data_IF_307855294702
#
_entry.id   IF_307855294702
#
_cell.length_a   1.000
_cell.length_b   1.000
_cell.length_c   1.000
_cell.angle_alpha   90.00
_cell.angle_beta   90.00
_cell.angle_gamma   90.00
#
_symmetry.space_group_name_H-M   'P 1'
#
loop_
_entity.id
_entity.type
_entity.pdbx_description
1 polymer ?
#
# COMPACT_ATOMS: atom_id res chain seq x y z
N UNK A 1 -19.15 -69.03 9.79
CA UNK A 1 -20.14 -68.41 8.39
C UNK A 1 -19.35 -67.01 8.51
N UNK A 2 -18.67 -66.45 7.58
CA UNK A 2 -17.97 -65.33 7.89
C UNK A 2 -17.80 -64.56 6.66
N UNK A 3 -18.68 -63.47 6.09
CA UNK A 3 -19.08 -62.89 5.29
C UNK A 3 -17.76 -61.87 4.84
N UNK A 4 -17.28 -62.16 3.86
CA UNK A 4 -16.35 -61.06 3.15
C UNK A 4 -16.64 -59.59 2.62
N UNK A 5 -16.56 -58.82 2.54
CA UNK A 5 -17.23 -58.00 1.71
C UNK A 5 -16.27 -57.58 0.41
N UNK A 6 -16.94 -57.22 -0.17
CA UNK A 6 -16.52 -57.11 -1.88
C UNK A 6 -15.52 -55.90 -1.84
N UNK A 7 -14.45 -55.76 -2.60
CA UNK A 7 -13.62 -54.90 -3.00
C UNK A 7 -14.12 -54.07 -3.73
N UNK A 8 -13.82 -52.42 -3.63
CA UNK A 8 -14.55 -51.90 -4.75
C UNK A 8 -13.29 -51.06 -5.21
N UNK A 9 -12.73 -51.96 -6.83
CA UNK A 9 -11.71 -51.19 -7.71
C UNK A 9 -12.49 -49.87 -8.43
N UNK A 10 -11.88 -48.76 -8.16
CA UNK A 10 -11.42 -47.49 -8.57
C UNK A 10 -10.54 -47.18 -9.72
N UNK A 11 -11.08 -47.56 -10.75
CA UNK A 11 -10.63 -47.52 -12.10
C UNK A 11 -9.71 -45.91 -12.47
N UNK A 12 -8.47 -46.19 -12.35
CA UNK A 12 -7.65 -44.56 -12.12
C UNK A 12 -7.39 -43.93 -13.71
N UNK A 13 -8.53 -44.08 -14.72
CA UNK A 13 -8.65 -44.14 -16.25
C UNK A 13 -9.72 -42.59 -16.85
N UNK A 14 -10.46 -42.20 -16.12
CA UNK A 14 -11.32 -41.51 -16.22
C UNK A 14 -11.30 -40.24 -15.41
N UNK A 15 -10.00 -39.55 -15.07
CA UNK A 15 -9.70 -38.35 -14.71
C UNK A 15 -8.86 -37.37 -15.96
N UNK A 16 -9.77 -37.39 -17.02
CA UNK A 16 -8.88 -36.96 -18.02
C UNK A 16 -10.14 -35.50 -18.22
N UNK A 17 -9.52 -34.14 -19.09
CA UNK A 17 -10.36 -33.53 -19.05
C UNK A 17 -11.63 -33.12 -18.49
N UNK A 18 -10.92 -32.57 -17.12
CA UNK A 18 -11.62 -30.97 -16.61
C UNK A 18 -10.90 -29.55 -17.09
N UNK A 19 -11.01 -29.21 -17.68
CA UNK A 19 -10.50 -27.66 -18.23
C UNK A 19 -10.80 -26.71 -16.71
N UNK A 20 -9.95 -26.83 -16.14
CA UNK A 20 -9.99 -24.99 -15.08
C UNK A 20 -10.03 -23.96 -15.83
N UNK A 21 -11.16 -23.00 -15.56
CA UNK A 21 -10.63 -22.03 -15.72
C UNK A 21 -9.36 -21.46 -15.55
N UNK A 22 -9.59 -20.13 -16.41
CA UNK A 22 -8.22 -19.33 -16.03
C UNK A 22 -8.16 -18.16 -15.14
N UNK A 23 -7.24 -18.21 -14.67
CA UNK A 23 -6.74 -17.16 -13.44
C UNK A 23 -7.53 -15.99 -13.76
N UNK A 24 -7.32 -15.66 -14.72
CA UNK A 24 -7.72 -14.70 -15.43
C UNK A 24 -8.87 -13.72 -15.36
N UNK A 25 -9.82 -15.12 -15.51
CA UNK A 25 -11.52 -14.79 -15.87
C UNK A 25 -12.30 -14.50 -14.56
N UNK A 26 -11.35 -14.25 -13.33
CA UNK A 26 -12.36 -13.95 -12.38
C UNK A 26 -12.34 -12.63 -11.73
N UNK A 27 -11.87 -11.57 -12.24
CA UNK A 27 -12.31 -10.17 -11.98
C UNK A 27 -13.31 -9.88 -13.05
N UNK A 28 -14.50 -9.23 -12.53
CA UNK A 28 -15.67 -9.01 -13.10
C UNK A 28 -15.31 -7.53 -14.23
N UNK A 29 -15.61 -7.77 -15.82
CA UNK A 29 -15.00 -6.99 -16.51
C UNK A 29 -15.90 -5.59 -16.17
N UNK A 30 -15.22 -4.67 -16.05
CA UNK A 30 -15.52 -3.12 -15.94
C UNK A 30 -17.50 -2.69 -16.53
N UNK A 31 -17.97 -3.17 -15.49
CA UNK A 31 -19.71 -2.47 -16.00
C UNK A 31 -19.36 -0.98 -15.99
N UNK A 32 -20.33 -0.57 -16.31
CA UNK A 32 -20.14 0.74 -16.89
C UNK A 32 -20.41 1.62 -15.18
N UNK A 33 -20.11 2.46 -14.73
CA UNK A 33 -19.78 3.15 -13.70
C UNK A 33 -21.54 3.77 -13.35
N UNK A 34 -21.86 3.16 -11.99
CA UNK A 34 -23.08 3.49 -11.76
C UNK A 34 -23.47 5.49 -11.97
N UNK A 35 -24.32 5.73 -12.08
CA UNK A 35 -24.23 7.30 -12.64
C UNK A 35 -23.85 7.72 -11.45
N UNK A 36 -22.85 9.26 -11.26
CA UNK A 36 -22.48 10.03 -10.25
C UNK A 36 -23.35 9.94 -9.13
N UNK A 37 -23.12 9.53 -7.84
CA UNK A 37 -24.15 9.92 -6.86
C UNK A 37 -24.45 11.49 -6.79
N UNK A 38 -25.32 11.63 -6.63
CA UNK A 38 -25.42 13.20 -6.46
C UNK A 38 -24.37 13.69 -5.73
N UNK A 39 -23.43 14.53 -6.04
CA UNK A 39 -22.33 15.20 -5.28
C UNK A 39 -23.03 15.96 -3.38
N UNK A 40 -22.55 15.29 -2.28
CA UNK A 40 -23.44 15.95 -1.20
C UNK A 40 -22.92 17.11 -1.27
N UNK A 41 -24.04 18.05 -1.04
CA UNK A 41 -24.06 19.24 -0.73
C UNK A 41 -22.66 20.00 -0.31
N UNK A 42 -22.06 20.89 -0.28
CA UNK A 42 -20.93 21.43 0.31
C UNK A 42 -21.00 21.25 1.73
N UNK A 43 -20.60 20.59 2.85
CA UNK A 43 -21.06 20.71 3.96
C UNK A 43 -20.48 22.44 4.24
N UNK A 44 -21.54 23.12 4.45
CA UNK A 44 -21.00 24.98 4.35
C UNK A 44 -21.02 24.98 6.17
N UNK A 45 -21.80 23.99 6.61
CA UNK A 45 -21.67 23.71 8.03
C UNK A 45 -20.79 23.01 8.89
N UNK A 46 -19.45 23.22 9.15
CA UNK A 46 -18.91 22.88 9.98
C UNK A 46 -18.99 23.20 11.48
N UNK A 47 -19.99 23.09 11.40
CA UNK A 47 -20.70 23.25 13.07
C UNK A 47 -21.27 22.50 13.85
N UNK A 48 -21.45 21.52 13.14
CA UNK A 48 -22.38 19.67 13.46
C UNK A 48 -21.44 18.74 13.96
N UNK A 49 -19.71 18.60 13.65
CA UNK A 49 -18.88 17.54 13.84
C UNK A 49 -18.00 18.44 14.59
N UNK A 50 -17.58 17.92 15.91
CA UNK A 50 -16.45 18.23 16.78
C UNK A 50 -16.63 18.85 17.88
N UNK A 51 -16.29 18.50 18.90
CA UNK A 51 -16.25 18.87 20.31
C UNK A 51 -15.42 20.27 20.27
N UNK A 52 -15.80 20.95 21.08
CA UNK A 52 -15.27 22.19 21.03
C UNK A 52 -14.42 22.68 21.42
N UNK A 53 -13.65 21.86 22.36
CA UNK A 53 -11.92 21.20 22.47
C UNK A 53 -11.20 21.00 21.19
N UNK A 54 -11.97 20.20 20.02
CA UNK A 54 -10.71 20.25 19.23
C UNK A 54 -10.58 21.55 17.79
N UNK A 55 -12.04 22.02 17.94
CA UNK A 55 -12.06 23.49 17.08
C UNK A 55 -11.38 24.54 18.01
N UNK A 56 -11.39 24.38 19.15
CA UNK A 56 -10.51 25.54 19.96
C UNK A 56 -9.06 25.33 19.46
N UNK A 57 -8.27 23.97 19.63
CA UNK A 57 -7.52 23.11 19.63
C UNK A 57 -6.63 23.71 18.04
N UNK A 58 -7.68 23.47 16.82
CA UNK A 58 -7.36 24.06 15.91
C UNK A 58 -7.41 25.09 15.02
N UNK A 59 -8.45 26.26 16.53
CA UNK A 59 -8.03 27.52 16.25
C UNK A 59 -6.80 28.02 16.87
N UNK A 60 -6.19 27.61 17.85
CA UNK A 60 -4.83 28.05 18.85
C UNK A 60 -4.28 27.55 17.92
N UNK A 61 -3.83 26.63 17.43
CA UNK A 61 -3.07 26.68 16.29
C UNK A 61 -2.61 27.27 15.71
N UNK A 62 -4.01 27.38 14.56
CA UNK A 62 -4.05 28.08 13.09
C UNK A 62 -3.57 30.09 13.76
N UNK A 63 -4.07 30.45 15.17
CA UNK A 63 -3.45 31.26 15.85
C UNK A 63 -1.97 31.56 16.04
N UNK A 64 -1.47 30.24 16.34
CA UNK A 64 0.11 29.95 16.66
C UNK A 64 0.43 30.19 15.55
N UNK A 65 0.42 29.89 14.17
CA UNK A 65 1.21 29.99 13.04
C UNK A 65 0.68 30.80 12.10
N UNK A 66 -0.79 31.92 12.19
CA UNK A 66 -0.40 33.07 11.98
C UNK A 66 0.09 34.46 12.52
N UNK A 67 0.23 33.98 14.14
CA UNK A 67 0.97 35.50 15.13
C UNK A 67 2.54 34.93 14.68
N UNK A 68 3.02 33.62 14.29
CA UNK A 68 4.36 33.05 14.10
C UNK A 68 5.13 33.86 12.76
N UNK A 69 4.18 35.19 12.40
CA UNK A 69 4.70 36.06 11.21
C UNK A 69 6.19 36.43 11.09
N UNK A 70 7.18 35.92 12.10
CA UNK A 70 8.50 36.21 11.65
C UNK A 70 9.03 34.49 11.54
N UNK A 71 8.49 33.08 11.65
CA UNK A 71 9.43 31.44 11.46
C UNK A 71 8.99 31.37 9.71
N UNK A 72 8.20 31.92 8.68
CA UNK A 72 8.61 31.72 7.30
C UNK A 72 9.77 32.01 6.95
N UNK A 73 10.74 32.42 7.50
CA UNK A 73 12.18 32.64 7.13
C UNK A 73 13.23 31.96 8.10
N UNK A 74 12.19 31.05 8.53
CA UNK A 74 13.56 30.38 9.49
C UNK A 74 13.82 29.36 8.77
N UNK A 75 15.39 29.51 8.10
CA UNK A 75 16.05 28.52 7.46
C UNK A 75 15.89 27.06 8.59
N UNK A 76 15.72 25.66 8.23
CA UNK A 76 15.99 24.60 8.56
C UNK A 76 17.18 24.36 9.58
N UNK A 77 17.26 24.00 10.59
CA UNK A 77 17.94 24.16 12.18
C UNK A 77 18.65 22.76 11.58
N UNK A 78 20.26 23.23 11.80
CA UNK A 78 20.86 21.86 12.06
C UNK A 78 20.43 20.52 12.36
N UNK A 79 19.42 20.77 13.06
CA UNK A 79 19.37 19.10 13.40
C UNK A 79 17.71 18.60 12.58
N UNK A 80 17.58 19.32 11.52
CA UNK A 80 16.44 18.95 11.08
C UNK A 80 17.05 18.28 9.53
N UNK A 81 18.14 19.57 9.76
CA UNK A 81 18.90 19.19 8.14
C UNK A 81 19.49 17.91 8.24
N UNK A 82 19.96 17.36 9.23
CA UNK A 82 20.68 16.21 10.00
C UNK A 82 19.47 14.60 9.77
N UNK A 83 18.19 15.81 10.21
CA UNK A 83 17.33 14.04 10.29
C UNK A 83 16.97 13.78 8.39
N UNK A 84 17.28 14.81 7.82
CA UNK A 84 16.79 14.64 6.69
C UNK A 84 17.74 13.76 5.78
N UNK A 85 18.61 14.03 6.50
CA UNK A 85 19.90 12.89 5.12
C UNK A 85 20.53 11.87 6.30
N UNK A 86 19.69 11.54 7.41
CA UNK A 86 19.43 10.61 7.65
C UNK A 86 18.45 9.82 7.05
N UNK A 87 17.42 9.96 7.09
CA UNK A 87 16.00 9.56 6.97
C UNK A 87 16.50 9.22 5.20
N UNK A 88 17.23 10.49 4.55
CA UNK A 88 17.55 9.78 3.42
C UNK A 88 18.77 8.50 3.38
N UNK A 89 19.34 8.39 3.87
CA UNK A 89 20.24 7.25 4.36
C UNK A 89 19.47 5.82 4.36
N UNK A 90 17.97 5.75 5.24
CA UNK A 90 17.18 4.97 6.00
C UNK A 90 16.83 4.21 4.50
N UNK A 91 16.27 5.46 3.76
CA UNK A 91 15.89 4.98 2.47
C UNK A 91 16.49 4.43 1.04
N UNK A 92 17.86 4.97 1.55
CA UNK A 92 18.56 4.50 0.03
C UNK A 92 18.48 2.81 0.00
N UNK A 93 18.30 2.64 -1.10
CA UNK A 93 18.76 1.59 -1.59
C UNK A 93 20.17 0.53 -1.07
N UNK A 94 20.06 0.25 -0.52
CA UNK A 94 21.37 -1.02 -0.56
C UNK A 94 20.83 -1.94 -1.36
N UNK A 95 21.64 -1.82 -2.63
CA UNK A 95 21.50 -2.34 -3.72
C UNK A 95 21.28 -4.04 -3.43
N UNK A 96 20.49 -4.46 -4.13
CA UNK A 96 19.77 -6.12 -4.55
C UNK A 96 21.04 -7.30 -5.12
N UNK A 97 22.15 -6.71 -5.01
CA UNK A 97 23.32 -7.07 -5.48
C UNK A 97 24.06 -7.93 -3.85
N UNK A 98 23.22 -8.76 -3.48
CA UNK A 98 24.29 -9.44 -2.51
C UNK A 98 23.67 -11.10 -2.63
N UNK A 99 23.78 -11.45 -4.13
CA UNK A 99 24.52 -13.03 -4.30
C UNK A 99 25.02 -13.65 -2.68
N UNK A 100 24.46 -14.88 -2.58
CA UNK A 100 25.51 -15.00 -1.39
C UNK A 100 24.86 -14.91 -0.25
N UNK A 101 24.19 -16.48 0.28
CA UNK A 101 24.31 -17.11 1.38
C UNK A 101 24.81 -16.24 3.06
N UNK A 102 23.80 -15.79 3.69
CA UNK A 102 23.56 -15.57 5.00
C UNK A 102 22.23 -15.57 5.11
N UNK A 103 21.30 -16.76 5.71
CA UNK A 103 20.23 -17.13 6.48
C UNK A 103 20.48 -16.38 7.92
N UNK A 104 20.38 -14.60 7.93
CA UNK A 104 19.55 -14.14 8.24
C UNK A 104 18.13 -14.08 7.75
N UNK A 105 17.32 -15.13 9.50
CA UNK A 105 15.89 -14.80 9.33
C UNK A 105 15.95 -13.45 9.59
N UNK A 106 15.40 -13.03 7.86
CA UNK A 106 14.94 -11.75 8.07
C UNK A 106 13.29 -11.83 8.64
N UNK A 107 13.68 -11.58 9.71
CA UNK A 107 12.69 -11.61 11.91
C UNK A 107 11.55 -10.44 10.89
N UNK A 108 10.38 -11.88 10.67
CA UNK A 108 9.30 -11.30 10.49
C UNK A 108 8.61 -10.01 11.13
N UNK A 109 9.45 -8.42 10.02
CA UNK A 109 9.06 -7.42 10.94
C UNK A 109 8.10 -6.55 9.85
N UNK A 110 7.07 -7.41 9.99
CA UNK A 110 5.33 -6.70 9.46
C UNK A 110 5.75 -4.88 9.56
N UNK A 111 5.57 -4.68 10.80
CA UNK A 111 5.86 -3.02 10.80
C UNK A 111 7.06 -2.21 10.34
N UNK A 112 7.72 -2.72 9.32
CA UNK A 112 8.57 -2.03 8.66
C UNK A 112 7.72 -1.10 7.53
N UNK A 113 6.69 -1.72 6.88
CA UNK A 113 5.64 -0.79 6.08
C UNK A 113 5.24 0.59 6.75
N UNK A 114 5.16 0.64 8.26
CA UNK A 114 5.07 1.86 8.83
C UNK A 114 6.02 2.72 8.64
N UNK A 115 7.04 2.22 8.95
CA UNK A 115 8.09 3.02 8.62
C UNK A 115 8.50 3.39 7.64
N UNK A 116 8.54 2.83 6.12
CA UNK A 116 8.49 3.38 5.35
C UNK A 116 7.40 4.39 4.82
N UNK A 117 6.17 4.14 5.01
CA UNK A 117 5.38 5.13 4.84
C UNK A 117 5.39 6.48 5.63
N UNK A 118 5.72 5.99 6.89
CA UNK A 118 6.00 7.83 8.21
C UNK A 118 7.16 8.35 7.24
N UNK A 119 7.92 7.92 6.67
CA UNK A 119 9.24 8.88 6.06
C UNK A 119 8.82 8.85 5.10
N UNK A 120 8.11 8.44 3.83
CA UNK A 120 7.65 9.09 2.85
C UNK A 120 6.84 10.27 2.92
N UNK A 121 5.96 10.41 4.23
CA UNK A 121 4.77 11.23 4.60
C UNK A 121 5.80 12.49 4.94
N UNK A 122 6.67 12.36 5.94
CA UNK A 122 7.91 13.21 6.26
C UNK A 122 8.73 13.48 5.11
N UNK A 123 8.94 12.95 4.24
CA UNK A 123 9.56 13.40 2.88
C UNK A 123 8.95 14.81 2.47
N UNK A 124 7.63 14.06 1.90
CA UNK A 124 6.46 14.73 1.64
C UNK A 124 5.45 16.19 2.20
N UNK A 125 5.87 16.22 3.48
CA UNK A 125 5.82 17.18 4.46
C UNK A 125 7.42 18.20 4.09
N UNK A 126 8.09 17.82 4.28
CA UNK A 126 9.13 18.44 3.96
C UNK A 126 9.79 19.43 2.63
N UNK A 127 9.02 18.54 1.81
CA UNK A 127 9.04 19.50 0.09
C UNK A 127 8.72 19.84 0.07
N UNK A 128 7.32 20.41 0.83
CA UNK A 128 6.49 22.18 0.66
C UNK A 128 6.69 23.07 1.69
N UNK A 129 7.72 22.52 2.91
CA UNK A 129 8.55 23.48 3.77
C UNK A 129 9.76 24.18 3.29
N UNK A 130 10.33 22.93 2.23
CA UNK A 130 12.00 23.68 1.91
C UNK A 130 11.98 22.63 0.21
N UNK A 131 11.48 24.07 -0.66
CA UNK A 131 10.94 23.73 -1.88
C UNK A 131 12.30 23.36 -2.99
N UNK A 132 13.64 24.14 -2.22
CA UNK A 132 14.69 23.85 -2.67
C UNK A 132 15.34 22.63 -2.37
N UNK A 133 14.85 21.57 -1.92
CA UNK A 133 15.42 20.02 -1.28
C UNK A 133 14.01 19.25 -2.07
N UNK A 134 13.43 19.89 -3.24
CA UNK A 134 12.46 18.78 -3.65
C UNK A 134 13.05 17.47 -4.19
N UNK A 135 14.00 17.58 -5.05
CA UNK A 135 14.41 16.49 -5.49
C UNK A 135 14.85 15.14 -4.46
N UNK A 136 15.37 15.46 -3.45
CA UNK A 136 15.45 14.78 -2.44
C UNK A 136 14.21 14.15 -1.79
N UNK A 137 13.15 15.03 -1.83
CA UNK A 137 11.95 14.37 -1.28
C UNK A 137 11.63 13.53 -2.03
N UNK A 138 11.72 13.66 -3.22
CA UNK A 138 11.12 12.75 -4.36
C UNK A 138 12.17 11.60 -4.67
N UNK A 139 13.31 11.28 -4.52
CA UNK A 139 14.03 10.24 -4.06
C UNK A 139 13.40 9.46 -3.00
N UNK A 140 13.79 9.95 -1.81
CA UNK A 140 13.11 9.36 -0.55
C UNK A 140 11.65 8.86 -0.91
N UNK A 141 10.60 9.35 -1.86
CA UNK A 141 9.39 8.98 -1.48
C UNK A 141 9.71 7.28 -2.94
N UNK A 142 10.12 7.78 -3.68
CA UNK A 142 10.74 6.69 -5.16
C UNK A 142 10.91 5.49 -3.91
N UNK A 143 11.99 5.85 -3.28
CA UNK A 143 13.23 5.01 -2.81
C UNK A 143 12.15 3.61 -1.62
N UNK A 144 11.37 4.59 -0.87
CA UNK A 144 10.08 4.41 -0.01
C UNK A 144 9.36 3.17 -0.77
N UNK A 145 8.62 3.70 -2.04
CA UNK A 145 7.84 2.88 -3.09
C UNK A 145 8.62 1.33 -3.01
N UNK A 146 9.37 1.40 -3.78
CA UNK A 146 10.25 0.42 -4.50
C UNK A 146 10.30 -0.34 -3.07
N UNK A 147 10.53 0.02 -2.04
CA UNK A 147 10.60 -0.84 -0.94
C UNK A 147 9.48 -1.70 -0.32
N UNK A 148 8.58 -0.78 -0.52
CA UNK A 148 7.47 -1.23 -0.20
C UNK A 148 6.78 -2.06 -0.83
N UNK A 149 7.16 -2.05 -2.21
CA UNK A 149 6.88 -3.29 -3.18
C UNK A 149 7.39 -4.36 -2.99
N UNK A 150 8.98 -4.68 -2.12
CA UNK A 150 9.43 -5.79 -2.19
C UNK A 150 8.87 -6.82 -1.04
N UNK A 151 9.00 -8.04 -1.76
CA UNK A 151 8.44 -8.90 -1.14
C UNK A 151 8.74 -9.26 0.58
N UNK A 152 9.83 -8.93 0.90
CA UNK A 152 10.48 -8.50 2.27
C UNK A 152 9.63 -7.71 2.88
N UNK A 153 8.79 -7.01 2.40
CA UNK A 153 7.77 -5.64 3.43
C UNK A 153 6.31 -6.38 3.57
N UNK A 154 5.81 -7.25 2.64
CA UNK A 154 4.42 -7.51 2.40
C UNK A 154 4.25 -8.98 2.14
N UNK A 155 5.40 -9.93 2.33
CA UNK A 155 5.46 -11.41 2.45
C UNK A 155 4.44 -11.76 3.52
N UNK A 156 4.57 -10.65 4.81
CA UNK A 156 3.37 -11.76 5.54
C UNK A 156 2.13 -12.08 5.19
N UNK A 157 1.45 -11.89 4.25
CA UNK A 157 0.41 -12.06 3.60
C UNK A 157 0.09 -13.73 3.79
N UNK A 158 1.13 -14.55 3.52
CA UNK A 158 1.07 -16.00 3.59
C UNK A 158 1.00 -16.65 5.26
N UNK A 159 1.00 -15.54 6.29
CA UNK A 159 0.23 -15.51 7.29
C UNK A 159 -1.59 -15.50 7.68
N UNK A 160 -1.61 -14.32 6.83
CA UNK A 160 -3.33 -14.13 7.17
C UNK A 160 -4.31 -14.77 5.95
N UNK A 161 -3.87 -14.53 4.77
CA UNK A 161 -4.62 -14.97 3.87
C UNK A 161 -4.08 -16.09 3.18
N UNK A 162 -3.59 -16.98 3.29
CA UNK A 162 -3.03 -17.78 2.43
C UNK A 162 -4.35 -18.85 2.38
N UNK A 163 -4.94 -19.29 2.81
CA UNK A 163 -6.62 -20.02 2.40
C UNK A 163 -7.29 -18.88 1.74
N UNK A 164 -7.38 -17.66 1.09
CA UNK A 164 -8.06 -17.14 0.48
C UNK A 164 -7.83 -17.50 -0.77
N UNK A 165 -8.88 -17.00 -1.71
CA UNK A 165 -8.97 -17.58 -3.31
C UNK A 165 -8.25 -16.42 -4.08
N UNK A 166 -7.91 -15.05 -3.50
CA UNK A 166 -6.97 -14.13 -3.85
C UNK A 166 -5.70 -13.97 -4.00
N UNK A 167 -5.32 -15.32 -3.36
CA UNK A 167 -3.53 -14.98 -2.53
C UNK A 167 -2.74 -15.48 -4.02
N UNK A 168 -1.72 -15.17 -3.66
CA UNK A 168 -0.72 -14.31 -3.36
C UNK A 168 -1.26 -12.73 -3.56
N UNK A 169 -2.29 -12.08 -3.78
CA UNK A 169 -2.68 -10.60 -3.83
C UNK A 169 -2.39 -10.21 -2.46
N UNK A 170 -1.30 -9.05 -1.87
CA UNK A 170 -1.32 -8.26 -0.81
C UNK A 170 -2.53 -7.30 -0.76
N UNK A 171 -3.11 -6.61 -1.77
CA UNK A 171 -4.25 -5.73 -2.06
C UNK A 171 -5.74 -5.89 -2.20
N UNK A 172 -5.85 -7.22 -3.00
CA UNK A 172 -6.99 -7.53 -3.28
C UNK A 172 -8.20 -7.66 -2.20
N UNK A 173 -7.79 -8.10 -1.27
CA UNK A 173 -8.46 -8.31 -0.45
C UNK A 173 -8.18 -7.84 1.14
N UNK A 174 -8.56 -7.40 1.84
CA UNK A 174 -8.08 -6.89 3.61
C UNK A 174 -6.88 -5.92 3.06
N UNK A 175 -5.96 -6.23 4.41
CA UNK A 175 -4.75 -5.49 4.55
C UNK A 175 -4.88 -4.28 4.56
N UNK A 176 -5.58 -3.07 4.58
CA UNK A 176 -5.83 -1.11 4.29
C UNK A 176 -4.55 -0.82 4.81
N UNK A 177 -3.77 -1.19 5.61
CA UNK A 177 -3.07 -1.01 6.31
C UNK A 177 -1.80 -0.97 5.45
N UNK A 178 -1.22 -1.80 4.39
CA UNK A 178 -0.09 -1.77 3.60
C UNK A 178 -0.91 -1.42 1.95
N UNK A 179 -2.09 -1.38 1.93
CA UNK A 179 -2.75 -1.04 0.52
C UNK A 179 -2.69 0.88 0.81
N UNK A 180 -3.58 0.82 1.69
CA UNK A 180 -3.38 2.67 1.57
C UNK A 180 -2.42 3.11 1.84
N UNK A 181 -1.46 2.50 2.82
CA UNK A 181 0.01 3.41 2.74
C UNK A 181 0.57 3.26 1.40
N UNK A 182 0.86 2.65 0.85
CA UNK A 182 1.12 2.08 -0.69
C UNK A 182 0.35 3.17 -1.09
N UNK A 183 -0.90 3.43 -1.72
CA UNK A 183 -1.44 4.07 -1.98
C UNK A 183 -0.92 5.84 -2.32
N UNK A 184 -1.19 6.13 -0.45
CA UNK A 184 -0.81 7.63 -0.13
C UNK A 184 0.58 7.78 -0.90
N UNK A 185 1.38 6.90 -0.76
CA UNK A 185 3.06 6.83 -1.26
C UNK A 185 3.28 7.39 -2.78
N UNK A 186 2.29 7.05 -3.54
CA UNK A 186 2.23 6.83 -5.00
C UNK A 186 1.64 8.03 -5.23
N UNK A 187 0.64 8.48 -4.87
CA UNK A 187 -0.36 9.57 -4.81
C UNK A 187 0.82 11.05 -4.60
N UNK A 188 1.22 10.86 -3.16
CA UNK A 188 2.52 11.92 -3.20
C UNK A 188 3.49 11.98 -3.98
N UNK A 189 3.86 11.11 -4.43
CA UNK A 189 5.13 10.77 -5.37
C UNK A 189 4.74 11.65 -6.42
N UNK A 190 3.32 11.22 -7.22
CA UNK A 190 3.05 11.41 -8.39
C UNK A 190 2.98 12.99 -8.07
N UNK A 191 2.19 13.59 -7.33
CA UNK A 191 1.53 15.04 -6.69
C UNK A 191 3.33 15.98 -6.64
N UNK A 192 3.89 15.27 -6.33
CA UNK A 192 5.03 16.05 -6.33
C UNK A 192 6.27 16.43 -7.24
N UNK A 193 6.19 15.12 -7.94
CA UNK A 193 7.11 15.12 -8.82
C UNK A 193 7.03 15.19 -10.58
N UNK A 194 5.47 15.24 -10.78
CA UNK A 194 4.76 15.29 -11.66
C UNK A 194 4.94 13.92 -12.69
N UNK A 195 5.40 12.86 -12.11
CA UNK A 195 5.67 11.96 -12.87
C UNK A 195 5.20 10.62 -12.50
N UNK A 196 4.09 10.31 -13.33
CA UNK A 196 3.04 9.60 -13.57
C UNK A 196 3.27 7.94 -13.91
N UNK A 197 4.87 7.08 -13.96
CA UNK A 197 5.30 6.37 -13.98
C UNK A 197 4.32 4.86 -13.61
N UNK A 198 4.36 5.28 -12.43
CA UNK A 198 3.58 4.16 -11.68
C UNK A 198 1.39 4.37 -12.03
N UNK A 199 1.36 5.02 -12.44
CA UNK A 199 0.09 4.90 -12.71
C UNK A 199 -0.08 4.63 -14.58
N UNK A 200 0.86 5.22 -15.21
CA UNK A 200 1.14 4.46 -16.73
C UNK A 200 1.22 3.10 -16.98
N UNK A 201 2.51 3.06 -16.33
CA UNK A 201 3.57 1.87 -16.26
C UNK A 201 3.14 0.85 -15.34
N UNK A 202 2.53 1.17 -14.33
CA UNK A 202 2.68 0.31 -13.04
C UNK A 202 3.69 -0.04 -12.60
N UNK A 203 3.75 -0.68 -11.64
CA UNK A 203 4.38 -1.83 -10.86
C UNK A 203 3.78 -3.54 -10.52
N UNK A 204 4.70 -4.03 -9.70
CA UNK A 204 4.66 -5.79 -9.70
C UNK A 204 4.82 -6.15 -8.72
N UNK A 205 3.58 -6.89 -7.96
CA UNK A 205 4.06 -7.82 -6.96
C UNK A 205 4.58 -8.84 -7.24
N UNK A 206 5.81 -9.32 -7.13
CA UNK A 206 6.58 -10.53 -7.37
C UNK A 206 6.19 -11.44 -5.92
N UNK A 207 5.81 -12.62 -6.13
CA UNK A 207 5.67 -13.36 -5.10
C UNK A 207 6.83 -14.62 -5.48
N UNK A 208 7.48 -14.78 -4.96
CA UNK A 208 8.52 -16.09 -5.44
C UNK A 208 9.32 -16.59 -3.78
N UNK A 209 8.11 -17.21 -2.87
CA UNK A 209 8.77 -17.85 -1.74
C UNK A 209 8.93 -19.12 -2.02
N UNK A 210 8.78 -20.00 -2.50
CA UNK A 210 8.72 -21.29 -2.34
C UNK A 210 9.55 -22.21 -3.83
N UNK A 211 10.31 -21.22 -4.40
CA UNK A 211 11.02 -21.60 -5.56
C UNK A 211 10.60 -22.42 -6.98
N UNK A 212 9.24 -22.16 -6.77
CA UNK A 212 8.74 -23.61 -7.36
C UNK A 212 7.89 -22.55 -8.59
N UNK A 213 7.34 -21.67 -7.85
CA UNK A 213 6.36 -20.82 -9.60
C UNK A 213 6.35 -19.48 -9.02
N UNK A 214 7.15 -18.62 -9.82
CA UNK A 214 6.88 -16.81 -9.39
C UNK A 214 5.83 -16.25 -10.36
N UNK A 215 5.09 -15.74 -8.78
CA UNK A 215 3.70 -15.06 -9.38
C UNK A 215 4.34 -13.62 -9.66
N UNK A 216 3.23 -12.97 -10.76
CA UNK A 216 3.65 -11.63 -10.80
C UNK A 216 1.79 -11.15 -10.64
N UNK A 217 1.82 -10.24 -10.08
CA UNK A 217 0.39 -9.37 -9.61
C UNK A 217 0.37 -7.65 -10.16
N UNK A 218 0.43 -7.52 -11.42
CA UNK A 218 0.49 -6.02 -11.91
C UNK A 218 -0.71 -5.04 -11.87
N UNK A 219 -0.18 -3.97 -10.87
CA UNK A 219 -1.01 -2.96 -10.61
C UNK A 219 -0.30 -1.57 -11.18
N UNK A 220 -1.19 -0.30 -11.21
CA UNK A 220 -1.41 0.72 -11.26
C UNK A 220 -1.57 1.25 -10.19
N UNK A 221 -1.54 2.67 -10.12
CA UNK A 221 -1.85 3.64 -9.13
C UNK A 221 -3.15 3.50 -8.94
N UNK A 222 -3.97 4.09 -10.12
CA UNK A 222 -5.20 4.20 -10.55
C UNK A 222 -6.07 2.75 -9.62
N UNK A 223 -5.69 1.68 -10.32
CA UNK A 223 -6.23 0.19 -10.17
C UNK A 223 -6.09 -0.01 -8.79
N UNK A 224 -4.97 0.12 -7.91
CA UNK A 224 -5.08 -0.02 -6.30
C UNK A 224 -6.06 0.86 -6.06
N UNK A 225 -6.13 2.09 -6.38
CA UNK A 225 -7.04 2.99 -5.73
C UNK A 225 -8.68 2.47 -5.38
N UNK A 226 -9.00 1.88 -6.79
CA UNK A 226 -10.50 1.10 -7.55
C UNK A 226 -10.46 -0.34 -6.61
N UNK A 227 -9.20 -1.11 -6.48
CA UNK A 227 -9.33 -2.13 -5.49
C UNK A 227 -9.98 -1.85 -3.74
N UNK A 228 -9.26 -0.69 -3.30
CA UNK A 228 -9.60 -0.33 -2.34
C UNK A 228 -10.86 -0.09 -2.13
N UNK A 229 -11.14 1.20 -2.75
CA UNK A 229 -13.04 1.52 -3.19
C UNK A 229 -13.75 0.22 -3.36
N UNK A 230 -13.45 -0.96 -3.78
CA UNK A 230 -14.67 -1.57 -4.85
C UNK A 230 -14.77 -2.42 -2.76
N UNK A 231 -13.57 -2.77 -2.22
CA UNK A 231 -13.67 -3.64 -0.87
C UNK A 231 -14.67 -3.04 0.40
N UNK A 232 -14.09 -1.06 0.35
CA UNK A 232 -14.69 -0.39 1.02
C UNK A 232 -16.60 -0.11 0.16
N UNK A 233 -16.84 -0.35 -0.88
CA UNK A 233 -18.50 -1.48 -1.64
C UNK A 233 -18.83 -2.17 -0.99
N UNK A 234 -18.11 -3.01 -0.81
CA UNK A 234 -18.79 -4.46 -0.71
C UNK A 234 -19.04 -4.61 0.71
N UNK A 235 -18.14 -4.27 1.42
CA UNK A 235 -18.38 -4.21 3.02
C UNK A 235 -19.66 -3.12 3.67
N UNK A 236 -20.22 -4.30 4.48
CA UNK A 236 -21.40 -3.21 5.20
C UNK A 236 -20.52 -1.82 6.13
N UNK A 237 -19.58 -1.94 6.78
CA UNK A 237 -19.17 -0.87 7.34
C UNK A 237 -18.71 0.40 6.31
N UNK A 238 -18.33 0.56 5.64
CA UNK A 238 -18.30 1.43 4.57
C UNK A 238 -16.61 1.57 4.83
N UNK A 239 -15.74 0.74 5.20
CA UNK A 239 -14.42 0.73 5.40
C UNK A 239 -13.59 -0.98 4.49
N UNK A 240 -12.28 -0.93 5.03
CA UNK A 240 -11.70 -1.93 4.85
C UNK A 240 -10.89 -2.71 6.16
N UNK A 241 -10.97 -3.55 6.17
CA UNK A 241 -10.10 -4.67 7.42
C UNK A 241 -8.47 -4.25 7.14
N UNK A 242 -8.75 -4.74 8.34
CA UNK A 242 -6.76 -4.86 8.89
C UNK A 242 -6.71 -6.27 8.49
N UNK A 243 -7.23 -7.34 9.10
CA UNK A 243 -7.16 -8.60 8.72
C UNK A 243 -8.32 -9.05 8.99
#
# INVERSE_FOLDING_TARGET
MTKVAPELTLDASQLSEATRPNATDLLPQPTAPPPPRPLPKPLTDFKTFGNDHFQKSFQQVQKSILNNKDDTNQLLSEKELKLIRFISYLTYMQTTTTTTTTTTNLTWNGSIRYSLAHIGYTAAALAYRTPNYLELAIKILKDSIERMLNIKVWGYIDRYWKNVHTFPDPVCHENIMYSSHLLQLLTLYESLSGDFTYDIDGFDFIWDKDNDRITKIHYNTTKLAYAIYYQMNEESSAGVSCE
#
